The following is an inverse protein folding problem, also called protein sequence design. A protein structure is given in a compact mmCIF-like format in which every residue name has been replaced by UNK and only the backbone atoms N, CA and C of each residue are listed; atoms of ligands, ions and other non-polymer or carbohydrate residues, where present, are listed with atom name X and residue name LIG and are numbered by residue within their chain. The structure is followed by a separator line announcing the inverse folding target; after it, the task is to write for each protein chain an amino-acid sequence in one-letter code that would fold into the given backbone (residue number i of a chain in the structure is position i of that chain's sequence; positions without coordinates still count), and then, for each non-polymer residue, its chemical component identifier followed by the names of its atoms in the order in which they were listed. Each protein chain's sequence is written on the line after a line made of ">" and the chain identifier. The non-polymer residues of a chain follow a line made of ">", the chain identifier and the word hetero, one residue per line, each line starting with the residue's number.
data_IF_456538037822
#
_entry.id   IF_456538037822
#
_cell.length_a   1.000
_cell.length_b   1.000
_cell.length_c   1.000
_cell.angle_alpha   90.00
_cell.angle_beta   90.00
_cell.angle_gamma   90.00
#
_symmetry.space_group_name_H-M   'P 1'
#
loop_
_entity.id
_entity.type
_entity.pdbx_description
1 polymer ?
#
# COMPACT_ATOMS: atom_id res chain seq x y z
N UNK A 1 5.22 18.03 -18.04
CA UNK A 1 5.67 17.94 -16.90
C UNK A 1 4.85 17.03 -16.06
N UNK A 2 5.33 16.02 -15.50
CA UNK A 2 4.14 15.37 -14.62
C UNK A 2 3.58 15.93 -13.66
N UNK A 3 2.43 16.21 -13.36
CA UNK A 3 1.69 16.88 -12.33
C UNK A 3 1.82 16.04 -11.57
N UNK A 4 1.88 15.95 -10.29
CA UNK A 4 2.76 15.16 -8.72
C UNK A 4 1.56 15.45 -8.22
N UNK A 5 0.83 14.47 -8.38
CA UNK A 5 -0.26 14.10 -7.38
C UNK A 5 0.31 14.46 -5.91
N UNK A 6 -1.03 15.52 -5.99
CA UNK A 6 -0.56 16.16 -4.13
C UNK A 6 -1.70 15.79 -3.64
N UNK A 7 -1.66 15.18 -2.40
CA UNK A 7 -2.40 14.78 -1.45
C UNK A 7 -2.39 15.92 0.01
N UNK A 8 -3.82 16.99 0.04
CA UNK A 8 -3.61 17.39 1.51
C UNK A 8 -4.49 16.17 2.80
N UNK A 9 -5.31 15.26 2.07
CA UNK A 9 -5.52 14.22 2.91
C UNK A 9 -5.17 13.33 2.21
N UNK A 10 -5.09 11.89 2.59
CA UNK A 10 -4.37 9.98 2.07
C UNK A 10 -5.11 9.24 2.96
N UNK A 11 -5.55 7.94 2.42
CA UNK A 11 -5.72 6.97 3.15
C UNK A 11 -5.27 5.72 1.82
N UNK A 12 -4.09 4.73 2.82
CA UNK A 12 -3.65 3.47 2.48
C UNK A 12 -4.26 2.77 2.85
N UNK A 13 -5.06 1.73 2.50
CA UNK A 13 -5.58 0.73 3.10
C UNK A 13 -5.35 -0.44 2.40
N UNK A 14 -5.29 -1.87 3.04
CA UNK A 14 -5.45 -3.21 2.38
C UNK A 14 -5.74 -4.24 3.28
N UNK A 15 -5.92 -5.39 2.42
CA UNK A 15 -5.97 -6.66 3.69
C UNK A 15 -5.07 -7.34 3.22
N UNK A 16 -4.10 -7.25 4.07
CA UNK A 16 -2.93 -8.39 4.07
C UNK A 16 -2.94 -9.49 4.95
N UNK A 17 -2.13 -10.67 4.53
CA UNK A 17 -2.24 -12.31 4.68
C UNK A 17 -0.30 -11.82 4.93
N UNK A 18 0.39 -12.37 6.28
CA UNK A 18 1.49 -12.17 6.07
C UNK A 18 2.34 -13.77 6.46
N UNK A 19 2.76 -14.87 4.86
CA UNK A 19 3.62 -15.85 5.19
C UNK A 19 5.03 -15.97 6.00
N UNK A 20 5.53 -15.04 6.19
CA UNK A 20 6.98 -14.99 6.97
C UNK A 20 7.02 -13.10 6.91
N UNK A 21 7.55 -12.95 7.92
CA UNK A 21 7.88 -12.03 8.86
C UNK A 21 9.09 -11.50 7.98
N UNK A 22 9.38 -10.31 7.46
CA UNK A 22 10.99 -9.86 7.10
C UNK A 22 10.97 -8.32 6.76
N UNK A 23 12.12 -7.81 7.92
CA UNK A 23 12.32 -6.20 7.94
C UNK A 23 11.86 -5.96 6.48
N UNK A 24 11.72 -4.69 6.17
CA UNK A 24 11.35 -3.82 5.21
C UNK A 24 10.50 -4.45 3.84
N UNK A 25 9.68 -5.21 4.62
CA UNK A 25 8.44 -5.64 3.65
C UNK A 25 7.18 -4.57 3.29
N UNK A 26 6.97 -4.13 2.04
CA UNK A 26 6.44 -3.19 1.64
C UNK A 26 5.02 -3.39 1.65
N UNK A 27 3.86 -2.70 2.68
CA UNK A 27 2.52 -2.91 2.06
C UNK A 27 2.11 -2.27 1.29
N UNK A 28 2.53 -0.73 0.99
CA UNK A 28 2.38 -0.09 0.02
C UNK A 28 2.71 1.60 0.38
N UNK A 29 3.25 2.59 -0.84
CA UNK A 29 3.34 3.42 -0.77
C UNK A 29 4.64 4.24 -1.60
N UNK A 30 5.19 5.42 -1.30
CA UNK A 30 6.17 5.92 -2.33
C UNK A 30 7.47 6.18 -1.27
N UNK A 31 9.15 5.59 -1.51
CA UNK A 31 9.72 5.37 -0.46
C UNK A 31 10.73 6.70 -0.65
N UNK A 32 10.99 7.23 0.02
CA UNK A 32 10.84 8.38 0.53
C UNK A 32 10.31 9.63 0.89
N UNK A 33 8.73 9.32 0.93
CA UNK A 33 7.87 10.60 0.93
C UNK A 33 6.87 9.64 2.27
N UNK A 34 6.23 8.56 1.87
CA UNK A 34 5.15 8.24 2.80
C UNK A 34 4.91 6.63 2.21
N UNK A 35 5.45 5.83 3.14
CA UNK A 35 5.72 4.70 3.02
C UNK A 35 5.32 3.75 4.31
N UNK A 36 4.58 2.61 4.21
CA UNK A 36 3.69 1.37 5.14
C UNK A 36 4.05 0.25 4.68
N UNK A 37 5.06 -0.16 5.58
CA UNK A 37 6.00 -1.37 5.70
C UNK A 37 5.93 -2.04 7.24
N UNK A 38 6.80 -3.29 7.12
CA UNK A 38 6.80 -4.26 8.32
C UNK A 38 8.46 -3.90 8.40
N UNK A 39 8.64 -3.38 9.89
CA UNK A 39 9.95 -3.21 9.90
C UNK A 39 11.06 -2.32 9.56
N UNK A 40 12.09 -2.04 10.36
CA UNK A 40 13.42 -1.94 9.85
C UNK A 40 14.78 -1.72 10.44
N UNK A 41 15.82 -1.47 10.80
CA UNK A 41 16.68 -1.49 11.62
C UNK A 41 16.70 -1.77 13.01
N UNK A 42 15.57 -0.54 13.20
CA UNK A 42 15.22 -0.24 14.67
C UNK A 42 13.71 -0.73 15.05
N UNK A 43 12.50 -1.14 13.81
CA UNK A 43 11.67 -1.87 14.32
C UNK A 43 11.82 -3.10 13.99
N UNK A 44 10.71 -4.23 14.48
CA UNK A 44 10.97 -5.43 14.52
C UNK A 44 9.95 -6.14 13.19
N UNK A 45 10.95 -7.13 12.53
CA UNK A 45 9.69 -7.49 11.36
C UNK A 45 8.32 -7.47 11.61
N UNK A 46 7.86 -7.91 12.33
CA UNK A 46 6.42 -8.07 12.94
C UNK A 46 5.89 -7.22 13.39
N UNK A 47 6.21 -5.50 13.05
CA UNK A 47 5.50 -4.37 13.44
C UNK A 47 5.37 -3.78 12.25
N UNK A 48 4.13 -3.59 12.69
CA UNK A 48 3.94 -2.33 10.44
C UNK A 48 4.74 -0.76 11.04
N UNK A 49 5.14 -0.14 10.24
CA UNK A 49 5.16 1.17 10.92
C UNK A 49 5.19 2.16 9.32
N UNK A 50 5.03 3.71 9.78
CA UNK A 50 5.03 4.61 8.63
C UNK A 50 6.76 5.06 8.64
N UNK A 51 7.25 4.96 7.32
CA UNK A 51 8.02 6.01 7.25
C UNK A 51 8.58 6.55 6.37
N UNK A 52 9.37 7.55 6.34
CA UNK A 52 9.38 8.69 5.41
C UNK A 52 9.77 9.97 5.88
N UNK A 53 8.53 11.18 5.61
CA UNK A 53 8.80 12.64 5.95
C UNK A 53 7.85 12.12 7.44
N UNK A 54 7.32 11.63 7.66
CA UNK A 54 6.53 11.01 9.06
C UNK A 54 7.14 9.58 9.52
N UNK A 55 7.52 9.50 10.61
CA UNK A 55 8.14 8.00 10.87
C UNK A 55 7.69 7.77 12.54
N UNK A 56 6.76 6.33 12.81
CA UNK A 56 5.97 6.09 13.85
C UNK A 56 5.90 4.48 13.78
N UNK A 57 5.85 3.56 14.92
CA UNK A 57 4.98 2.13 14.70
C UNK A 57 4.46 2.10 15.79
N UNK A 58 3.16 0.98 16.01
CA UNK A 58 3.05 0.86 17.11
C UNK A 58 3.40 -0.19 18.11
N UNK A 59 2.89 -0.63 19.03
CA UNK A 59 3.58 -1.71 20.28
C UNK A 59 2.88 -2.80 19.22
N UNK A 60 2.02 -2.70 18.50
CA UNK A 60 1.46 -4.36 18.33
C UNK A 60 2.23 -4.91 17.23
N UNK A 61 2.44 -6.33 17.99
CA UNK A 61 2.66 -7.31 17.04
C UNK A 61 1.62 -8.02 16.31
N UNK A 62 2.14 -8.56 15.08
CA UNK A 62 0.95 -9.25 14.67
C UNK A 62 1.80 -10.93 14.14
N UNK A 63 0.46 -11.44 14.42
CA UNK A 63 1.14 -12.72 13.77
C UNK A 63 0.66 -13.59 12.10
N UNK A 64 1.87 -14.54 12.37
CA UNK A 64 1.87 -14.85 10.41
C UNK A 64 0.52 -15.85 10.87
N UNK A 65 0.17 -15.87 9.13
CA UNK A 65 -0.65 -16.65 8.97
C UNK A 65 -2.24 -16.33 8.87
N UNK A 66 -2.60 -15.16 9.08
CA UNK A 66 -3.80 -14.95 9.36
C UNK A 66 -3.70 -13.62 8.68
N UNK A 67 -5.20 -12.93 8.14
CA UNK A 67 -5.55 -11.72 7.72
C UNK A 67 -5.92 -10.72 8.54
N UNK A 68 -5.29 -9.20 8.10
CA UNK A 68 -5.56 -8.23 9.14
C UNK A 68 -6.27 -7.10 7.73
N UNK A 69 -6.54 -6.34 8.19
CA UNK A 69 -7.26 -5.33 7.57
C UNK A 69 -6.37 -4.15 8.44
N UNK A 70 -5.79 -3.52 7.51
CA UNK A 70 -4.70 -2.32 8.03
C UNK A 70 -4.69 -1.04 6.78
N UNK A 71 -4.76 0.02 7.52
CA UNK A 71 -4.74 1.28 6.84
C UNK A 71 -3.68 2.36 7.94
N UNK A 72 -3.41 3.51 6.81
CA UNK A 72 -2.43 4.72 7.22
C UNK A 72 -3.33 5.67 6.67
N UNK A 73 -4.14 6.54 7.41
CA UNK A 73 -4.73 7.74 7.48
C UNK A 73 -3.58 8.92 7.90
N UNK A 74 -3.72 10.23 6.82
CA UNK A 74 -3.55 11.18 6.75
C UNK A 74 -4.00 12.28 6.71
N UNK A 75 -4.38 12.98 7.63
CA UNK A 75 -5.15 14.29 7.43
C UNK A 75 -4.44 15.60 7.99
N UNK A 76 -4.15 16.56 5.90
CA UNK A 76 -3.39 17.38 6.34
C UNK A 76 -3.45 18.78 7.22
N UNK A 77 -5.25 19.06 7.26
CA UNK A 77 -5.27 20.03 7.79
C UNK A 77 -5.10 20.00 9.45
N UNK A 78 -5.17 18.37 10.36
CA UNK A 78 -4.68 18.32 11.57
C UNK A 78 -3.21 17.88 11.84
N UNK A 79 -2.74 17.85 10.62
CA UNK A 79 -1.16 16.95 10.51
C UNK A 79 -1.20 16.12 11.26
N UNK A 80 -2.26 15.11 11.59
CA UNK A 80 -2.25 13.85 11.55
C UNK A 80 -2.40 12.38 11.48
N UNK A 81 -1.09 11.81 11.67
CA UNK A 81 -0.82 10.71 11.34
C UNK A 81 -1.01 9.28 12.07
N UNK A 82 -2.00 8.11 11.31
CA UNK A 82 -2.88 7.19 12.03
C UNK A 82 -2.64 6.16 11.46
N UNK A 83 -2.44 5.11 12.65
CA UNK A 83 -2.46 3.59 11.70
C UNK A 83 -3.27 2.83 11.90
N UNK A 84 -4.00 2.24 11.42
CA UNK A 84 -5.40 1.48 12.21
C UNK A 84 -5.09 -0.26 11.67
N UNK A 85 -5.57 -0.82 12.38
CA UNK A 85 -5.91 -2.45 12.44
C UNK A 85 -6.83 -2.88 12.71
N UNK A 86 -7.69 -3.59 11.75
CA UNK A 86 -9.26 -4.25 11.92
C UNK A 86 -10.59 -2.96 12.11
N UNK A 87 -9.81 -1.32 12.14
CA UNK A 87 -10.66 -0.71 12.18
C UNK A 87 -10.63 -0.47 13.33
N UNK A 88 -9.81 -0.38 14.13
CA UNK A 88 -9.01 0.22 15.67
C UNK A 88 -8.00 0.70 15.35
N UNK A 89 -7.64 1.81 16.06
CA UNK A 89 -6.41 3.00 16.04
C UNK A 89 -5.32 2.36 16.56
N UNK A 90 -4.81 1.92 16.06
CA UNK A 90 -2.82 1.24 17.16
C UNK A 90 -1.75 2.51 17.56
N UNK A 91 -1.82 3.41 16.27
CA UNK A 91 -0.79 4.49 16.72
C UNK A 91 -1.26 5.44 16.43
N UNK A 92 -1.04 6.68 16.07
CA UNK A 92 -1.10 7.90 15.89
C UNK A 92 0.23 8.96 15.69
N UNK A 93 0.72 10.14 15.35
CA UNK A 93 1.53 10.70 14.97
C UNK A 93 1.46 12.36 14.37
N UNK A 94 2.08 13.10 14.77
CA UNK A 94 1.82 14.57 14.69
C UNK A 94 3.07 14.52 13.32
N UNK A 95 2.65 14.66 12.18
CA UNK A 95 3.19 15.05 10.82
C UNK A 95 4.29 16.59 10.67
N UNK A 96 5.51 16.35 10.03
CA UNK A 96 5.78 17.81 9.84
C UNK A 96 5.35 18.43 8.78
N UNK A 97 4.38 18.03 7.96
CA UNK A 97 4.15 18.33 6.41
C UNK A 97 2.59 18.19 6.75
N UNK A 98 2.57 19.00 5.69
CA UNK A 98 0.61 19.07 5.10
C UNK A 98 -0.32 18.64 4.25
N UNK A 99 0.97 18.24 3.39
CA UNK A 99 0.49 17.02 2.41
C UNK A 99 1.42 16.05 1.58
N UNK A 100 1.06 14.84 1.09
CA UNK A 100 1.93 14.57 0.75
C UNK A 100 1.98 14.54 -0.95
N UNK A 101 2.97 14.18 -1.81
CA UNK A 101 3.51 13.72 -3.15
C UNK A 101 3.29 12.56 -3.31
N UNK A 102 2.52 11.69 -4.43
CA UNK A 102 2.63 10.41 -4.84
C UNK A 102 3.60 11.18 -6.23
N UNK A 103 4.83 10.85 -6.47
CA UNK A 103 5.00 10.86 -7.69
C UNK A 103 5.84 9.39 -8.49
N UNK A 104 5.24 9.03 -9.15
CA UNK A 104 5.86 7.81 -9.95
C UNK A 104 6.64 6.53 -9.61
N UNK A 105 7.14 6.31 -8.23
CA UNK A 105 7.15 5.64 -7.31
C UNK A 105 6.89 5.56 -6.09
N UNK A 106 5.12 5.44 -6.55
CA UNK A 106 4.28 4.60 -5.59
C UNK A 106 4.12 2.87 -6.23
N UNK A 107 4.36 1.96 -4.91
CA UNK A 107 4.58 0.43 -4.93
C UNK A 107 3.45 0.08 -4.46
N UNK A 108 3.20 -1.08 -3.97
CA UNK A 108 2.08 -1.73 -3.58
C UNK A 108 2.64 -3.39 -3.31
N UNK A 109 2.86 -3.68 -2.34
CA UNK A 109 3.91 -4.71 -1.95
C UNK A 109 5.05 -5.19 -2.16
N UNK A 110 5.91 -3.97 -2.90
CA UNK A 110 7.30 -3.68 -3.38
C UNK A 110 8.09 -2.62 -3.07
N UNK A 111 9.55 -2.14 -3.02
CA UNK A 111 9.77 -0.21 -2.94
C UNK A 111 10.94 -0.81 -3.92
N UNK A 112 11.59 0.20 -4.28
CA UNK A 112 12.55 0.52 -5.71
C UNK A 112 14.02 -0.24 -5.73
N UNK A 113 14.20 -1.39 -4.70
CA UNK A 113 15.09 -2.13 -4.54
C UNK A 113 14.89 -3.09 -5.71
N UNK A 114 15.52 -3.06 -6.30
CA UNK A 114 15.29 -4.24 -7.12
C UNK A 114 16.28 -5.81 -6.76
N UNK A 115 16.17 -6.08 -5.66
CA UNK A 115 17.11 -7.28 -5.14
C UNK A 115 16.00 -7.99 -4.17
N UNK A 116 14.94 -7.60 -4.45
CA UNK A 116 13.36 -7.94 -3.44
C UNK A 116 13.78 -8.18 -2.04
N UNK A 117 14.67 -7.36 -1.17
CA UNK A 117 14.95 -6.87 -0.10
C UNK A 117 13.64 -6.06 0.47
N UNK A 118 12.58 -5.43 -0.39
CA UNK A 118 11.34 -5.37 0.40
C UNK A 118 10.12 -5.98 -0.11
N UNK A 119 10.48 -6.70 -1.04
CA UNK A 119 9.07 -7.33 -1.19
C UNK A 119 8.36 -8.05 -0.04
N UNK A 120 7.10 -7.72 -0.45
CA UNK A 120 5.68 -8.60 0.63
C UNK A 120 6.17 -10.18 0.37
N UNK A 121 5.86 -10.74 1.45
CA UNK A 121 6.14 -12.50 1.68
C UNK A 121 4.76 -12.93 2.15
N UNK A 122 3.54 -12.84 1.50
CA UNK A 122 2.00 -13.55 2.10
C UNK A 122 1.41 -13.23 0.43
N UNK A 123 -0.31 -12.77 1.27
CA UNK A 123 -1.17 -12.46 0.00
C UNK A 123 -1.31 -11.15 0.59
N UNK A 124 -2.25 -10.43 -0.18
CA UNK A 124 -2.95 -8.89 -0.45
C UNK A 124 -4.13 -8.96 -1.03
N UNK A 125 -4.69 -7.85 -0.41
CA UNK A 125 -5.77 -7.93 -1.53
C UNK A 125 -6.84 -6.36 -1.12
N UNK A 126 -7.51 -5.96 -1.06
CA UNK A 126 -8.43 -4.90 -1.47
C UNK A 126 -7.62 -3.51 -1.06
N UNK A 127 -6.18 -3.47 -2.09
CA UNK A 127 -5.81 -2.53 -1.96
C UNK A 127 -6.07 -1.27 -2.79
N UNK A 128 -6.19 -0.11 -1.40
CA UNK A 128 -6.59 0.97 -1.83
C UNK A 128 -6.26 2.11 -1.37
N UNK A 129 -6.20 3.47 -2.63
CA UNK A 129 -5.68 4.83 -2.21
C UNK A 129 -6.83 5.50 -1.93
N UNK A 130 -6.29 6.52 -1.46
CA UNK A 130 -7.94 7.84 -0.97
C UNK A 130 -7.38 8.62 -0.83
N UNK A 131 -7.70 9.81 -1.83
CA UNK A 131 -7.18 11.15 -1.40
C UNK A 131 -7.85 12.13 -0.33
N UNK A 132 -8.57 11.24 0.74
CA UNK A 132 -9.55 11.53 1.95
C UNK A 132 -9.04 11.05 2.96
N UNK A 133 -9.15 11.41 3.78
CA UNK A 133 -8.96 11.12 5.47
C UNK A 133 -9.83 10.25 5.85
N UNK A 134 -9.85 8.59 5.84
CA UNK A 134 -10.74 7.58 6.53
C UNK A 134 -11.25 7.91 7.67
N UNK A 135 -12.22 7.74 8.00
CA UNK A 135 -12.46 7.43 9.86
C UNK A 135 -12.79 5.96 10.16
N UNK A 136 -12.76 5.17 11.03
CA UNK A 136 -12.44 4.51 11.65
C UNK A 136 -13.85 3.54 11.37
N UNK A 137 -14.86 4.00 11.37
CA UNK A 137 -15.96 3.67 11.31
C UNK A 137 -15.86 2.74 9.86
N UNK A 138 -15.37 3.79 8.86
CA UNK A 138 -15.33 3.31 7.33
C UNK A 138 -14.41 2.50 6.99
N UNK A 139 -13.49 2.61 7.64
CA UNK A 139 -12.21 1.20 7.32
C UNK A 139 -12.95 0.45 8.13
N UNK A 140 -13.81 0.42 9.21
CA UNK A 140 -14.52 -0.75 9.80
C UNK A 140 -14.83 -1.58 9.39
N UNK A 141 -16.05 -0.52 8.57
CA UNK A 141 -16.89 -1.69 7.91
C UNK A 141 -17.21 -1.65 6.48
N UNK A 142 -15.92 -1.43 5.69
CA UNK A 142 -16.05 -1.26 4.59
C UNK A 142 -14.02 -2.00 4.06
N UNK A 143 -13.57 -2.90 4.97
CA UNK A 143 -12.60 -3.52 4.90
C UNK A 143 -12.84 -4.30 3.81
N UNK A 144 -14.03 -5.20 3.37
CA UNK A 144 -13.93 -6.20 2.35
C UNK A 144 -14.92 -5.63 0.82
N UNK A 145 -14.93 -4.32 1.10
CA UNK A 145 -14.90 -4.13 -0.07
C UNK A 145 -15.50 -2.39 0.01
N UNK A 146 -15.63 -1.99 -1.39
CA UNK A 146 -16.49 -0.44 -1.24
C UNK A 146 -17.04 -0.08 -3.11
N UNK A 147 -17.62 0.70 -3.40
CA UNK A 147 -18.31 0.77 -4.45
C UNK A 147 -17.04 1.67 -4.98
N UNK A 148 -17.01 1.36 -5.96
CA UNK A 148 -16.11 1.87 -7.10
C UNK A 148 -15.86 3.40 -7.62
N UNK A 149 -16.90 3.74 -7.23
CA UNK A 149 -17.52 5.27 -7.58
C UNK A 149 -17.34 6.36 -6.57
N UNK A 150 -17.08 5.63 -5.06
CA UNK A 150 -17.05 6.20 -3.70
C UNK A 150 -16.34 7.39 -4.34
N UNK A 151 -16.74 8.91 -3.76
CA UNK A 151 -16.06 10.13 -3.58
C UNK A 151 -14.43 9.66 -2.58
N UNK A 152 -13.67 10.51 -3.74
CA UNK A 152 -12.28 10.32 -2.81
C UNK A 152 -11.75 9.19 -2.83
N UNK A 153 -11.93 8.15 -3.84
CA UNK A 153 -11.32 6.60 -4.31
C UNK A 153 -10.43 7.25 -5.29
N UNK A 154 -8.89 7.28 -5.09
CA UNK A 154 -7.93 7.61 -6.20
C UNK A 154 -7.76 6.21 -6.64
N UNK A 155 -7.59 4.82 -6.14
CA UNK A 155 -7.47 3.83 -6.82
C UNK A 155 -7.89 2.51 -5.68
N UNK A 156 -7.99 1.48 -6.81
CA UNK A 156 -8.42 -0.05 -6.33
C UNK A 156 -7.65 -1.05 -6.68
N UNK A 157 -7.51 -2.06 -6.19
CA UNK A 157 -6.71 -3.33 -6.75
C UNK A 157 -7.03 -4.24 -5.66
N UNK A 158 -8.10 -4.78 -6.50
CA UNK A 158 -8.69 -6.18 -4.89
C UNK A 158 -7.30 -7.18 -5.41
N UNK A 159 -6.25 -7.65 -6.62
CA UNK A 159 -5.41 -8.39 -6.36
C UNK A 159 -5.77 -9.55 -6.35
N UNK A 160 -7.08 -10.17 -6.78
CA UNK A 160 -7.89 -11.68 -6.41
C UNK A 160 -7.45 -12.22 -7.76
N UNK A 161 -6.90 -12.02 -8.33
CA UNK A 161 -6.43 -12.99 -10.09
C UNK A 161 -7.27 -12.91 -11.69
N UNK A 162 -8.62 -12.19 -10.67
CA UNK A 162 -9.40 -11.65 -11.98
C UNK A 162 -9.15 -10.99 -12.51
N UNK A 163 -8.51 -9.32 -12.10
CA UNK A 163 -8.22 -8.12 -12.56
C UNK A 163 -7.02 -8.14 -13.00
N UNK A 164 -6.15 -9.18 -13.17
CA UNK A 164 -4.91 -9.53 -14.25
C UNK A 164 -5.52 -9.81 -15.56
N UNK A 165 -4.65 -8.62 -16.09
CA UNK A 165 -4.58 -9.19 -17.97
C UNK A 165 -3.00 -8.94 -18.55
N UNK A 166 -2.64 -9.04 -19.52
CA UNK A 166 -1.49 -9.16 -20.45
C UNK A 166 -2.04 -8.51 -21.51
N UNK A 167 -1.04 -7.13 -21.87
CA UNK A 167 -0.89 -5.93 -22.68
C UNK A 167 0.30 -5.70 -23.29
N UNK A 168 0.79 -6.52 -24.57
CA UNK A 168 2.41 -5.45 -25.06
C UNK A 168 3.21 -6.47 -24.19
N UNK A 169 2.91 -7.35 -23.86
CA UNK A 169 4.43 -8.78 -23.50
C UNK A 169 4.22 -8.23 -21.33
N UNK A 170 3.39 -6.80 -21.00
CA UNK A 170 3.18 -6.50 -19.71
C UNK A 170 2.14 -6.95 -19.01
N UNK A 171 2.67 -7.12 -18.29
CA UNK A 171 1.11 -7.53 -16.70
C UNK A 171 0.80 -6.40 -16.20
N UNK A 172 -0.62 -6.33 -16.07
CA UNK A 172 -1.12 -5.11 -15.82
C UNK A 172 -2.38 -5.66 -14.29
N UNK A 173 -2.86 -4.92 -13.20
CA UNK A 173 -3.78 -5.43 -12.54
C UNK A 173 -4.71 -3.95 -12.29
N UNK A 174 -6.07 -4.60 -13.05
CA UNK A 174 -6.86 -3.61 -12.91
C UNK A 174 -7.44 -2.41 -11.87
N UNK A 175 -7.66 -1.26 -12.17
CA UNK A 175 -7.87 -0.34 -11.23
C UNK A 175 -9.34 -0.60 -11.15
N UNK A 176 -10.19 -0.81 -9.89
CA UNK A 176 -11.64 -0.93 -10.11
C UNK A 176 -12.21 0.56 -10.05
N UNK A 177 -11.69 1.32 -9.76
CA UNK A 177 -12.13 2.58 -9.29
C UNK A 177 -12.78 3.47 -10.37
N UNK A 178 -12.90 4.45 -10.45
CA UNK A 178 -13.46 5.28 -11.47
C UNK A 178 -12.53 6.17 -12.60
N UNK A 179 -11.40 5.89 -11.79
CA UNK A 179 -9.99 6.40 -12.35
C UNK A 179 -9.26 5.59 -12.87
N UNK A 180 -9.67 4.58 -13.78
CA UNK A 180 -9.09 3.33 -14.18
C UNK A 180 -7.78 3.15 -14.15
N UNK A 181 -6.32 3.59 -13.03
CA UNK A 181 -5.08 3.74 -13.01
C UNK A 181 -4.64 2.33 -12.66
N UNK A 182 -4.65 1.33 -14.25
CA UNK A 182 -3.88 0.26 -13.70
C UNK A 182 -2.66 0.37 -13.26
N UNK A 183 -2.44 -0.77 -12.57
CA UNK A 183 -0.94 -0.69 -12.06
C UNK A 183 -0.16 -2.00 -12.90
N UNK A 184 0.96 -1.75 -13.06
CA UNK A 184 2.02 -2.43 -13.90
C UNK A 184 2.58 -3.63 -12.99
N UNK A 185 2.34 -5.08 -13.05
CA UNK A 185 3.65 -5.56 -12.83
C UNK A 185 4.94 -6.32 -13.01
N UNK A 186 5.77 -5.58 -11.91
CA UNK A 186 7.47 -5.98 -12.64
C UNK A 186 7.82 -7.51 -12.66
N UNK A 187 7.01 -8.07 -13.23
CA UNK A 187 7.23 -9.21 -13.32
C UNK A 187 8.71 -10.15 -14.30
N UNK A 188 9.20 -8.91 -14.72
CA UNK A 188 10.50 -9.19 -15.80
C UNK A 188 11.74 -8.53 -14.70
N UNK A 189 11.33 -8.51 -14.15
CA UNK A 189 12.76 -8.20 -13.17
C UNK A 189 13.07 -9.25 -12.34
N UNK A 190 12.41 -10.71 -12.14
CA UNK A 190 12.94 -11.48 -11.59
C UNK A 190 13.15 -12.67 -12.79
N UNK A 191 13.89 -12.57 -13.45
CA UNK A 191 14.59 -13.70 -14.77
C UNK A 191 15.68 -14.79 -14.21
N UNK A 192 16.08 -14.36 -13.11
CA UNK A 192 17.15 -15.08 -12.31
C UNK A 192 16.34 -16.37 -11.44
N UNK A 193 16.28 -17.02 -12.26
CA UNK A 193 16.48 -19.13 -12.06
C UNK A 193 15.38 -19.46 -10.96
N UNK A 194 14.26 -18.91 -10.50
CA UNK A 194 13.63 -19.41 -9.94
C UNK A 194 11.88 -19.30 -10.48
N UNK A 195 11.91 -20.64 -10.12
CA UNK A 195 10.23 -21.12 -10.76
C UNK A 195 9.05 -19.79 -10.92
N UNK A 196 8.44 -19.11 -11.23
CA UNK A 196 7.55 -18.13 -11.53
C UNK A 196 6.57 -18.97 -11.22
N UNK A 197 5.60 -18.57 -10.47
CA UNK A 197 4.55 -18.15 -9.34
C UNK A 197 3.36 -17.39 -10.85
N UNK A 198 2.04 -18.30 -10.81
CA UNK A 198 1.51 -17.54 -12.11
C UNK A 198 0.71 -16.22 -11.61
N UNK A 199 1.01 -15.76 -10.09
CA UNK A 199 0.55 -14.60 -9.45
C UNK A 199 1.32 -13.46 -9.50
N UNK A 200 1.03 -12.42 -10.21
CA UNK A 200 2.16 -10.95 -9.91
C UNK A 200 2.64 -11.11 -8.46
N UNK A 201 3.81 -11.14 -8.38
CA UNK A 201 4.28 -11.01 -6.65
C UNK A 201 4.43 -9.38 -6.26
N UNK A 202 4.56 -8.39 -7.39
CA UNK A 202 4.55 -6.99 -7.47
C UNK A 202 3.51 -6.04 -8.37
N UNK A 203 3.55 -5.27 -7.55
CA UNK A 203 2.46 -4.32 -8.21
C UNK A 203 3.05 -3.20 -8.06
N UNK A 204 3.43 -2.34 -9.50
CA UNK A 204 4.10 -1.13 -9.41
C UNK A 204 2.66 -0.28 -10.20
N UNK A 205 2.13 0.69 -9.41
CA UNK A 205 1.50 2.15 -9.94
C UNK A 205 2.22 3.12 -10.34
N UNK A 206 2.35 3.29 -11.87
CA UNK A 206 2.01 4.65 -12.45
C UNK A 206 1.21 5.45 -12.73
N UNK A 207 1.30 6.35 -12.09
CA UNK A 207 0.46 7.36 -12.36
C UNK A 207 0.36 8.06 -14.00
N UNK A 208 -0.24 7.09 -14.95
CA UNK A 208 -0.53 7.38 -16.23
C UNK A 208 -0.76 9.18 -16.49
N UNK A 209 -0.63 9.85 -16.90
CA UNK A 209 -0.80 11.08 -17.47
C UNK A 209 -2.83 10.81 -17.73
#
# INVERSE_FOLDING_TARGET
>A
MDEKAKFNALTYEAMIYVDTFKKLSTVMGAEGNLIFRFGDTTVDADQIQVAGNVQFNPSKKFAAKQWYHVALVFDGATKRTEIYVDGERVAEKTASVNSFNLNGNFFIGYAYDYDGSRTWRGKMSECRVWSVARTANELKNNKLGVDPNSEGLFGYWKLNGTDVYQKDGNYYVKDQSKNHRDATSRRGAYQNGRGLSVEPDVVEMRISE
#
